data_IF_318386472914
#
_entry.id   IF_318386472914
#
_cell.length_a   1.000
_cell.length_b   1.000
_cell.length_c   1.000
_cell.angle_alpha   90.00
_cell.angle_beta   90.00
_cell.angle_gamma   90.00
#
_symmetry.space_group_name_H-M   'P 1'
#
loop_
_entity.id
_entity.type
_entity.pdbx_description
1 polymer ?
#
# COMPACT_ATOMS: atom_id res chain seq x y z
N UNK A 1 23.80 0.23 -67.77
CA UNK A 1 23.63 -0.47 -66.59
C UNK A 1 22.96 -0.12 -65.75
N UNK A 2 21.33 -0.55 -65.30
CA UNK A 2 20.76 -0.27 -64.50
C UNK A 2 21.11 -0.64 -63.06
N UNK A 3 20.68 -0.07 -62.04
CA UNK A 3 20.22 -0.28 -61.05
C UNK A 3 19.53 0.55 -59.94
N UNK A 4 18.46 0.40 -59.95
CA UNK A 4 17.94 0.80 -59.15
C UNK A 4 17.68 0.05 -57.53
N UNK A 5 18.36 1.03 -56.24
CA UNK A 5 18.32 -0.07 -55.32
C UNK A 5 17.34 1.38 -54.01
N UNK A 6 16.16 0.86 -54.02
CA UNK A 6 15.25 0.99 -53.42
C UNK A 6 15.45 1.62 -51.78
N UNK A 7 14.65 2.91 -51.50
CA UNK A 7 14.29 3.31 -50.29
C UNK A 7 13.90 2.35 -48.92
N UNK A 8 14.33 1.45 -48.04
CA UNK A 8 13.47 1.03 -46.94
C UNK A 8 13.63 1.95 -45.86
N UNK A 9 12.86 2.57 -45.81
CA UNK A 9 12.06 3.35 -44.40
C UNK A 9 11.92 1.82 -43.42
N UNK A 10 12.95 1.70 -42.40
CA UNK A 10 12.70 1.02 -41.91
C UNK A 10 11.02 1.70 -40.73
N UNK A 11 10.41 1.23 -40.37
CA UNK A 11 9.20 1.21 -39.60
C UNK A 11 10.08 0.72 -38.36
N UNK A 12 10.35 2.08 -37.79
CA UNK A 12 10.28 1.82 -35.95
C UNK A 12 8.94 1.71 -35.68
N UNK A 13 8.62 0.36 -35.54
CA UNK A 13 7.04 0.01 -34.77
C UNK A 13 7.32 0.23 -33.03
N UNK A 14 7.38 1.46 -33.16
CA UNK A 14 6.67 1.67 -31.17
C UNK A 14 6.41 0.69 -30.77
N UNK A 15 6.50 -0.49 -30.09
CA UNK A 15 5.78 -1.12 -29.54
C UNK A 15 5.15 -0.26 -28.48
N UNK A 16 3.48 0.27 -28.43
CA UNK A 16 2.85 0.59 -27.24
C UNK A 16 2.98 -0.72 -26.29
N UNK A 17 4.33 -0.76 -25.02
CA UNK A 17 4.38 -1.02 -24.39
C UNK A 17 3.17 -0.40 -23.25
N UNK A 18 1.96 -1.10 -23.24
CA UNK A 18 0.52 -0.60 -22.49
C UNK A 18 1.44 -0.71 -21.06
N UNK A 19 1.86 0.28 -20.76
CA UNK A 19 2.37 0.58 -19.20
C UNK A 19 1.39 0.14 -18.19
N UNK A 20 1.96 -1.00 -17.68
CA UNK A 20 1.27 -1.35 -16.93
C UNK A 20 0.93 -0.56 -15.46
N UNK A 21 -0.36 -0.47 -15.46
CA UNK A 21 -1.43 1.00 -14.62
C UNK A 21 -0.95 0.39 -13.13
N UNK A 22 -0.31 1.69 -12.66
CA UNK A 22 0.52 1.89 -11.53
C UNK A 22 -0.26 1.09 -10.54
N UNK A 23 -1.75 1.33 -10.64
CA UNK A 23 -2.08 1.04 -9.14
C UNK A 23 -1.90 -0.08 -8.69
N UNK A 24 -2.01 -1.58 -9.72
CA UNK A 24 -1.47 -3.12 -9.57
C UNK A 24 -0.44 -3.17 -8.55
N UNK A 25 0.68 -2.30 -8.62
CA UNK A 25 1.83 -2.21 -8.16
C UNK A 25 1.54 -1.87 -6.35
N UNK A 26 0.81 -0.73 -6.71
CA UNK A 26 0.43 -0.47 -4.96
C UNK A 26 -0.45 -1.10 -4.32
N UNK A 27 -1.61 -1.92 -5.21
CA UNK A 27 -2.75 -2.49 -4.77
C UNK A 27 -1.09 -4.11 -3.96
N UNK A 28 -0.90 -4.53 -4.90
CA UNK A 28 0.38 -5.56 -4.59
C UNK A 28 1.23 -5.51 -3.62
N UNK A 29 1.68 -4.09 -3.44
CA UNK A 29 2.36 -3.22 -2.00
C UNK A 29 1.44 -3.54 -0.55
N UNK A 30 0.39 -2.93 -0.79
CA UNK A 30 -0.75 -2.97 0.27
C UNK A 30 -0.79 -4.57 0.51
N UNK A 31 -1.10 -4.82 -0.55
CA UNK A 31 -1.65 -6.88 0.07
C UNK A 31 -0.62 -7.43 0.66
N UNK A 32 0.54 -7.28 0.60
CA UNK A 32 1.84 -7.97 1.26
C UNK A 32 1.53 -7.48 2.42
N UNK A 33 1.66 -5.53 2.53
CA UNK A 33 2.13 -5.36 4.09
C UNK A 33 0.62 -5.88 4.90
N UNK A 34 -0.27 -5.90 4.31
CA UNK A 34 -1.40 -6.72 5.46
C UNK A 34 -0.78 -7.91 5.59
N UNK A 35 -0.84 -9.22 4.78
CA UNK A 35 -0.77 -9.93 5.03
C UNK A 35 0.94 -10.36 5.94
N UNK A 36 1.73 -9.74 5.59
CA UNK A 36 2.71 -10.06 6.67
C UNK A 36 2.53 -8.93 8.18
N UNK A 37 1.86 -8.15 8.35
CA UNK A 37 0.75 -7.49 9.63
C UNK A 37 0.14 -8.58 10.36
N UNK A 38 -0.48 -9.02 9.30
CA UNK A 38 -1.67 -9.78 10.43
C UNK A 38 -1.01 -11.49 10.50
N UNK A 39 0.12 -11.95 9.65
CA UNK A 39 0.75 -13.24 9.88
C UNK A 39 1.41 -12.96 10.89
N UNK A 40 1.99 -11.84 11.31
CA UNK A 40 2.61 -11.21 12.65
C UNK A 40 1.43 -11.70 14.02
N UNK A 41 0.64 -10.79 14.15
CA UNK A 41 -0.51 -10.18 14.77
C UNK A 41 -0.95 -12.02 15.15
N UNK A 42 -0.99 -12.87 14.40
CA UNK A 42 -1.29 -14.15 14.88
C UNK A 42 -0.46 -15.22 16.03
N UNK A 43 0.85 -14.60 15.62
CA UNK A 43 1.60 -15.17 16.51
C UNK A 43 1.67 -14.83 18.21
N UNK A 44 0.72 -13.69 18.14
CA UNK A 44 0.79 -12.97 19.41
C UNK A 44 0.47 -13.94 20.94
N UNK A 45 -0.56 -14.75 20.49
CA UNK A 45 -1.60 -15.74 21.47
C UNK A 45 -0.04 -16.93 21.79
N UNK A 46 0.27 -17.62 21.07
CA UNK A 46 1.85 -18.51 20.80
C UNK A 46 2.85 -17.66 21.92
N UNK A 47 3.04 -16.33 21.78
CA UNK A 47 4.23 -15.46 22.48
C UNK A 47 3.74 -15.50 23.81
N UNK A 48 2.69 -15.21 23.74
CA UNK A 48 1.85 -14.79 25.54
C UNK A 48 1.99 -16.02 26.12
N UNK A 49 1.49 -17.05 25.67
CA UNK A 49 1.45 -18.62 26.30
C UNK A 49 3.06 -18.69 26.59
N UNK A 50 3.94 -18.71 25.69
CA UNK A 50 5.44 -18.80 26.06
C UNK A 50 5.90 -18.25 27.00
N UNK A 51 5.80 -16.98 27.03
CA UNK A 51 6.49 -16.16 28.68
C UNK A 51 5.46 -15.37 28.94
N UNK A 52 6.13 -15.42 30.72
CA UNK A 52 5.67 -15.36 31.70
C UNK A 52 4.89 -13.80 32.05
N UNK A 53 3.78 -13.42 32.42
CA UNK A 53 3.77 -12.00 32.35
C UNK A 53 4.51 -11.10 32.73
N UNK A 54 5.30 -11.23 33.83
CA UNK A 54 6.84 -10.37 34.42
C UNK A 54 7.52 -9.85 33.41
N UNK A 55 7.65 -10.80 32.47
CA UNK A 55 8.61 -11.12 31.11
C UNK A 55 8.12 -10.39 30.05
N UNK A 56 7.05 -9.76 29.47
CA UNK A 56 6.26 -9.51 28.70
C UNK A 56 5.55 -7.83 28.79
N UNK A 57 6.18 -7.16 29.34
CA UNK A 57 6.11 -5.26 29.71
C UNK A 57 5.98 -4.75 28.57
N UNK A 58 7.00 -4.61 27.85
CA UNK A 58 7.32 -3.99 26.38
C UNK A 58 6.02 -4.01 25.51
N UNK A 59 5.39 -2.82 25.65
CA UNK A 59 4.78 -2.39 24.63
C UNK A 59 4.64 -2.35 23.20
N UNK A 60 5.42 -1.48 23.09
CA UNK A 60 6.05 -0.62 21.49
C UNK A 60 7.69 -1.06 21.65
N UNK A 61 7.99 -0.88 20.09
CA UNK A 61 9.74 -0.45 19.80
C UNK A 61 10.37 0.82 20.88
N UNK A 62 9.52 1.72 20.65
CA UNK A 62 9.85 3.02 21.56
C UNK A 62 9.88 2.93 23.17
N UNK A 63 9.56 2.02 23.95
CA UNK A 63 8.69 1.62 25.32
C UNK A 63 9.57 0.73 25.53
N UNK A 64 10.94 0.10 25.30
CA UNK A 64 11.28 -0.91 25.43
C UNK A 64 11.92 -1.37 26.93
N UNK A 65 11.36 -2.58 27.63
CA UNK A 65 11.76 -3.03 29.23
C UNK A 65 12.94 -3.70 28.58
N UNK A 66 13.72 -3.20 29.34
CA UNK A 66 15.27 -4.42 28.96
C UNK A 66 15.03 -5.48 29.57
N UNK A 67 14.72 -5.88 30.77
CA UNK A 67 14.72 -7.19 31.31
C UNK A 67 13.53 -8.16 30.96
N UNK A 68 13.06 -7.81 29.95
CA UNK A 68 11.66 -8.70 29.79
C UNK A 68 12.08 -9.89 28.52
N UNK A 69 11.65 -10.76 28.13
CA UNK A 69 11.63 -12.02 27.41
C UNK A 69 12.55 -10.97 25.66
N UNK A 70 13.57 -11.93 25.26
CA UNK A 70 14.08 -11.13 23.84
C UNK A 70 13.03 -11.20 23.28
N UNK A 71 12.46 -12.62 23.23
CA UNK A 71 11.80 -12.96 22.01
C UNK A 71 10.49 -11.72 22.32
N UNK A 72 10.03 -11.74 23.43
CA UNK A 72 9.01 -10.20 23.30
C UNK A 72 9.36 -9.28 22.75
N UNK A 73 10.57 -8.77 23.09
CA UNK A 73 11.00 -7.46 22.54
C UNK A 73 10.83 -7.59 20.92
N UNK A 74 11.74 -8.64 20.57
CA UNK A 74 11.61 -8.93 19.06
C UNK A 74 10.28 -8.82 18.39
N UNK A 75 9.20 -9.38 18.95
CA UNK A 75 7.92 -9.12 18.44
C UNK A 75 7.12 -7.87 18.39
N UNK A 76 7.32 -6.79 19.68
CA UNK A 76 7.17 -5.72 19.12
C UNK A 76 7.69 -4.86 18.42
N UNK A 77 8.88 -4.96 18.19
CA UNK A 77 10.32 -4.20 17.35
C UNK A 77 9.81 -4.73 16.04
N UNK A 78 9.18 -5.77 15.38
CA UNK A 78 8.55 -6.16 14.38
C UNK A 78 7.47 -5.82 13.83
N UNK A 79 6.24 -5.50 15.40
CA UNK A 79 5.08 -5.60 15.10
C UNK A 79 4.69 -4.05 14.56
N UNK A 80 5.61 -2.93 15.44
CA UNK A 80 5.45 -1.40 15.06
C UNK A 80 6.12 -1.25 13.98
N UNK A 81 7.23 -2.08 12.91
CA UNK A 81 8.03 -1.86 11.88
C UNK A 81 6.83 -2.34 11.20
N UNK A 82 6.02 -3.43 11.01
CA UNK A 82 5.13 -3.67 9.86
C UNK A 82 3.98 -3.18 10.19
N UNK A 83 3.45 -2.39 11.03
CA UNK A 83 2.47 -1.27 11.62
C UNK A 83 2.62 -0.16 10.47
N UNK A 84 3.99 0.53 10.62
CA UNK A 84 4.35 1.22 10.34
C UNK A 84 4.83 1.17 8.09
N UNK A 85 4.92 0.21 7.64
CA UNK A 85 5.02 -0.68 6.48
C UNK A 85 3.74 -0.61 5.56
N UNK A 86 2.70 -1.56 6.61
CA UNK A 86 1.47 -1.34 6.08
C UNK A 86 0.80 0.18 6.04
N UNK A 87 0.63 1.19 6.84
CA UNK A 87 0.47 2.85 6.79
C UNK A 87 1.02 3.27 5.99
N UNK A 88 2.42 3.60 5.40
CA UNK A 88 3.63 4.08 4.20
C UNK A 88 2.32 3.12 2.92
N UNK A 89 2.60 2.01 2.94
CA UNK A 89 1.53 1.02 2.21
C UNK A 89 0.05 1.68 1.73
N UNK A 90 -0.93 1.87 2.87
CA UNK A 90 -2.15 2.32 2.38
C UNK A 90 -2.00 3.80 1.86
N UNK A 91 -1.01 4.58 3.04
CA UNK A 91 -1.01 5.86 2.18
C UNK A 91 -0.48 6.05 0.48
N UNK A 92 0.68 5.35 0.19
CA UNK A 92 0.94 5.15 -1.26
C UNK A 92 -0.30 4.60 -2.17
N UNK A 93 -0.90 3.53 -1.81
CA UNK A 93 -1.95 3.27 -2.61
C UNK A 93 -3.16 4.11 -2.35
N UNK A 94 -3.53 5.25 -1.19
CA UNK A 94 -4.52 6.51 -2.06
C UNK A 94 -3.59 7.25 -2.09
N UNK A 95 -2.36 7.69 -3.02
CA UNK A 95 -1.67 8.54 -3.97
C UNK A 95 -1.91 8.31 -5.12
N UNK A 96 -1.64 7.18 -5.20
CA UNK A 96 -1.85 6.61 -6.61
C UNK A 96 -3.13 7.29 -7.35
N UNK A 97 -2.91 7.67 -8.88
CA UNK A 97 -4.00 7.82 -9.83
C UNK A 97 -3.98 6.66 -10.70
N UNK A 98 -4.95 5.98 -11.06
CA UNK A 98 -5.09 4.57 -11.80
C UNK A 98 -5.10 5.33 -13.04
N UNK A 99 -4.13 4.65 -14.49
CA UNK A 99 -4.37 5.03 -15.69
C UNK A 99 -4.78 4.41 -16.71
N UNK A 100 -5.95 3.10 -16.21
CA UNK A 100 -6.73 2.43 -17.07
C UNK A 100 -7.90 2.21 -16.03
N UNK A 101 -9.21 2.03 -17.13
CA UNK A 101 -10.47 1.13 -16.45
C UNK A 101 -10.22 0.28 -15.65
N UNK A 102 -9.39 -0.71 -16.09
CA UNK A 102 -8.87 -2.31 -15.24
C UNK A 102 -8.53 -2.05 -13.96
N UNK A 103 -7.45 -0.56 -13.69
CA UNK A 103 -7.21 -0.18 -12.41
C UNK A 103 -8.54 0.49 -11.73
N UNK A 104 -8.99 1.33 -11.84
CA UNK A 104 -10.30 2.03 -11.38
C UNK A 104 -10.85 0.56 -10.84
N UNK A 105 -11.40 -0.04 -11.87
CA UNK A 105 -12.11 -1.55 -11.03
C UNK A 105 -11.55 -2.07 -9.70
N UNK A 106 -10.14 -2.68 -10.54
CA UNK A 106 -9.30 -3.02 -9.25
C UNK A 106 -9.09 -2.70 -7.55
N UNK A 107 -9.12 -1.03 -7.94
CA UNK A 107 -9.23 -0.51 -6.46
C UNK A 107 -10.43 -0.57 -6.14
N UNK A 108 -11.01 -0.41 -6.69
CA UNK A 108 -12.74 -0.33 -6.28
C UNK A 108 -13.23 -1.55 -5.71
N UNK A 109 -12.82 -2.44 -6.09
CA UNK A 109 -12.68 -4.08 -5.73
C UNK A 109 -12.00 -4.66 -4.63
N UNK A 110 -10.78 -4.25 -4.65
CA UNK A 110 -9.76 -3.96 -3.46
C UNK A 110 -10.63 -3.87 -2.05
N UNK A 111 -11.22 -2.01 -2.53
CA UNK A 111 -11.35 -1.53 -1.20
C UNK A 111 -13.16 -1.88 -0.43
N UNK A 112 -13.17 -2.83 -1.58
CA UNK A 112 -15.20 -3.30 -0.50
C UNK A 112 -14.65 -4.45 -0.14
N UNK A 113 -13.26 -5.57 -0.87
CA UNK A 113 -12.53 -6.14 0.27
C UNK A 113 -12.29 -5.81 1.18
N UNK A 114 -11.45 -4.55 1.49
CA UNK A 114 -10.85 -4.87 2.66
C UNK A 114 -11.65 -4.04 3.88
N UNK A 115 -12.78 -3.65 3.60
CA UNK A 115 -13.56 -3.27 4.58
C UNK A 115 -14.42 -4.59 5.03
N UNK A 116 -14.15 -5.92 4.25
CA UNK A 116 -14.95 -6.82 5.73
C UNK A 116 -14.05 -7.47 6.64
N UNK A 117 -12.95 -7.07 6.65
CA UNK A 117 -12.06 -7.24 7.43
C UNK A 117 -11.38 -5.75 8.27
N UNK A 118 -10.31 -5.56 8.38
CA UNK A 118 -9.52 -4.37 9.01
C UNK A 118 -10.16 -3.03 8.47
N UNK A 119 -10.73 -2.62 7.47
CA UNK A 119 -11.26 -1.07 6.67
C UNK A 119 -10.02 -0.71 6.31
N UNK A 120 -9.78 0.53 6.01
CA UNK A 120 -8.86 1.60 5.80
C UNK A 120 -9.39 2.56 6.85
N UNK A 121 -7.67 3.37 7.16
CA UNK A 121 -7.66 4.54 8.06
C UNK A 121 -8.74 5.78 8.19
N UNK A 122 -9.12 6.51 8.88
CA UNK A 122 -10.29 7.32 8.66
C UNK A 122 -9.52 8.75 9.50
N UNK A 123 -7.97 8.78 9.24
CA UNK A 123 -7.58 10.01 9.63
C UNK A 123 -6.29 10.28 9.32
N UNK A 124 -6.47 10.41 7.60
CA UNK A 124 -4.92 10.57 7.59
C UNK A 124 -4.92 12.76 7.36
N UNK A 125 -3.87 12.85 6.70
CA UNK A 125 -3.64 14.44 6.66
C UNK A 125 -3.21 14.49 5.00
N UNK A 126 -3.41 15.53 4.16
CA UNK A 126 -2.89 15.82 2.70
C UNK A 126 -1.89 16.37 2.92
N UNK A 127 -0.53 16.16 3.08
CA UNK A 127 0.46 17.13 2.70
C UNK A 127 0.61 18.07 2.30
N UNK A 128 -0.48 18.09 1.07
CA UNK A 128 -0.71 19.18 0.22
C UNK A 128 -1.54 20.73 1.15
N UNK A 129 -1.84 20.30 1.76
CA UNK A 129 -3.13 21.05 2.83
C UNK A 129 -2.69 21.41 4.05
N UNK A 130 -1.32 22.41 4.12
CA UNK A 130 -1.10 22.50 5.47
C UNK A 130 -2.07 23.27 6.62
N UNK A 131 -3.52 23.75 5.97
CA UNK A 131 -4.60 24.39 6.81
C UNK A 131 -5.41 23.16 7.39
N UNK A 132 -5.19 21.60 6.73
CA UNK A 132 -6.49 20.80 7.17
C UNK A 132 -5.72 20.42 9.14
N UNK A 133 -7.04 20.79 9.73
CA UNK A 133 -7.31 20.38 10.89
C UNK A 133 -7.40 19.57 11.55
N UNK A 134 -8.06 18.74 10.33
CA UNK A 134 -8.93 17.29 10.90
C UNK A 134 -8.89 15.94 9.86
N UNK A 135 -8.19 15.06 10.12
CA UNK A 135 -7.78 13.78 9.35
C UNK A 135 -9.13 13.87 8.47
N UNK A 136 -8.83 12.89 6.66
CA UNK A 136 -9.77 12.60 6.01
C UNK A 136 -9.68 11.15 6.29
N UNK A 137 -11.09 10.64 5.55
CA UNK A 137 -10.51 9.07 5.33
C UNK A 137 -9.52 8.96 4.12
N UNK A 138 -9.16 7.78 4.17
CA UNK A 138 -8.56 6.98 2.91
C UNK A 138 -9.66 6.85 1.68
N UNK A 139 -10.85 7.17 1.80
CA UNK A 139 -11.77 7.08 0.92
C UNK A 139 -11.58 8.90 0.33
N UNK A 140 -11.62 9.48 0.71
CA UNK A 140 -11.51 10.71 0.54
C UNK A 140 -10.35 11.20 -1.04
N UNK A 141 -8.99 10.18 -0.38
CA UNK A 141 -8.06 10.61 -1.23
C UNK A 141 -7.89 9.61 -2.22
N UNK A 142 -8.59 8.39 -2.49
CA UNK A 142 -8.55 7.54 -3.22
C UNK A 142 -10.28 7.85 -4.24
N UNK A 143 -11.05 8.79 -3.67
CA UNK A 143 -11.76 9.47 -4.55
C UNK A 143 -11.42 10.62 -5.46
N UNK A 144 -10.36 11.19 -4.76
CA UNK A 144 -10.21 12.40 -5.35
C UNK A 144 -9.46 11.88 -6.49
N UNK A 145 -8.60 10.74 -6.77
CA UNK A 145 -7.58 10.35 -7.35
C UNK A 145 -8.60 9.62 -8.56
N UNK A 146 -9.91 8.92 -8.12
CA UNK A 146 -10.46 8.31 -9.08
C UNK A 146 -11.02 9.44 -10.04
N UNK A 147 -11.00 10.27 -9.76
CA UNK A 147 -11.95 11.16 -10.40
C UNK A 147 -11.18 12.22 -10.88
N UNK A 148 -9.84 12.22 -10.94
CA UNK A 148 -9.18 12.56 -12.21
C UNK A 148 -8.83 11.67 -13.16
N UNK A 149 -8.60 10.34 -12.62
CA UNK A 149 -8.64 8.96 -13.21
C UNK A 149 -9.29 9.11 -14.50
N UNK A 150 -10.68 9.19 -13.84
CA UNK A 150 -12.29 8.88 -14.62
C UNK A 150 -11.98 10.44 -15.88
N UNK A 151 -11.73 11.47 -15.53
CA UNK A 151 -11.53 12.62 -16.36
C UNK A 151 -10.85 12.52 -17.57
N UNK A 152 -9.40 11.85 -16.93
CA UNK A 152 -8.69 11.99 -18.16
C UNK A 152 -8.74 10.52 -19.31
N UNK A 153 -9.38 9.34 -18.86
CA UNK A 153 -10.20 8.32 -19.11
C UNK A 153 -10.87 8.42 -20.61
N UNK A 154 -12.32 9.61 -20.20
CA UNK A 154 -13.56 10.01 -20.55
C UNK A 154 -13.07 10.97 -21.76
N UNK A 155 -11.93 11.72 -21.57
CA UNK A 155 -11.17 12.92 -22.87
C UNK A 155 -11.23 12.53 -24.00
#
# INVERSE_FOLDING_TARGET
MNMVVGATALSVSTSLATEVDPIFAALDAHKRAVAAYNALVHQEDSIEKAIPPEKRRTRSAEEIIEKDDPRWISYHRNLDRLADAEIEAECQLASVVPTSLNGVIALLEYSVEIEKGIGFRQSYFDLEDEKQKIGRSWYYFANRNLIESLRELAA
#
